data_IF_526047122507
#
_entry.id   IF_526047122507
#
_cell.length_a   1.000
_cell.length_b   1.000
_cell.length_c   1.000
_cell.angle_alpha   90.00
_cell.angle_beta   90.00
_cell.angle_gamma   90.00
#
_symmetry.space_group_name_H-M   'P 1'
#
loop_
_entity.id
_entity.type
_entity.pdbx_description
1 polymer ?
#
# COMPACT_ATOMS: atom_id res chain seq x y z
N UNK A 1 -7.23 -0.72 -18.52
CA UNK A 1 -6.53 -1.98 -18.76
C UNK A 1 -6.75 -3.13 -19.72
N UNK A 2 -5.76 -3.83 -19.86
CA UNK A 2 -6.44 -4.77 -20.58
C UNK A 2 -6.91 -6.31 -19.95
N UNK A 3 -7.44 -7.15 -20.03
CA UNK A 3 -8.33 -8.27 -19.26
C UNK A 3 -6.80 -9.20 -19.00
N UNK A 4 -5.67 -9.09 -19.35
CA UNK A 4 -4.91 -9.58 -18.61
C UNK A 4 -4.43 -8.95 -17.84
N UNK A 5 -3.80 -7.67 -17.87
CA UNK A 5 -3.30 -6.72 -16.42
C UNK A 5 -4.73 -6.42 -15.74
N UNK A 6 -5.89 -6.74 -15.91
CA UNK A 6 -6.86 -7.45 -14.96
C UNK A 6 -6.39 -8.65 -14.25
N UNK A 7 -6.17 -9.78 -14.77
CA UNK A 7 -5.94 -10.74 -14.25
C UNK A 7 -4.81 -10.80 -13.60
N UNK A 8 -3.87 -10.31 -13.54
CA UNK A 8 -2.63 -9.88 -12.94
C UNK A 8 -3.00 -9.04 -11.68
N UNK A 9 -3.98 -8.17 -12.10
CA UNK A 9 -4.90 -7.51 -11.02
C UNK A 9 -5.10 -8.18 -9.45
N UNK A 10 -6.09 -8.99 -10.23
CA UNK A 10 -6.56 -9.97 -9.62
C UNK A 10 -5.63 -11.09 -8.78
N UNK A 11 -4.83 -11.55 -9.09
CA UNK A 11 -3.17 -12.11 -8.51
C UNK A 11 -2.42 -11.77 -7.95
N UNK A 12 -2.69 -10.71 -7.67
CA UNK A 12 -2.07 -9.48 -6.91
C UNK A 12 -2.88 -9.54 -5.32
N UNK A 13 -4.09 -9.26 -6.03
CA UNK A 13 -5.13 -8.91 -4.58
C UNK A 13 -5.51 -10.25 -3.97
N UNK A 14 -5.73 -11.84 -4.88
CA UNK A 14 -5.75 -12.39 -4.46
C UNK A 14 -5.14 -13.48 -3.65
N UNK A 15 -3.88 -13.85 -4.27
CA UNK A 15 -3.10 -14.60 -4.04
C UNK A 15 -1.44 -13.63 -3.72
N UNK A 16 -1.46 -12.50 -3.25
CA UNK A 16 -0.23 -11.89 -2.72
C UNK A 16 0.70 -11.35 -3.89
N UNK A 17 0.05 -11.52 -5.10
CA UNK A 17 1.08 -11.57 -5.88
C UNK A 17 2.29 -13.01 -6.33
N UNK A 18 1.75 -13.99 -5.94
CA UNK A 18 2.62 -14.89 -5.88
C UNK A 18 1.77 -16.00 -7.01
N UNK A 19 2.65 -16.29 -8.14
CA UNK A 19 2.00 -16.31 -9.66
C UNK A 19 1.46 -18.55 -9.21
N UNK A 20 2.81 -18.84 -8.02
CA UNK A 20 2.21 -20.47 -7.55
C UNK A 20 0.98 -20.15 -6.88
N UNK A 21 1.04 -19.69 -5.92
CA UNK A 21 -1.07 -19.70 -5.39
C UNK A 21 -1.45 -19.29 -6.11
N UNK A 22 -1.27 -18.39 -6.68
CA UNK A 22 -2.86 -18.12 -8.12
C UNK A 22 -2.97 -19.48 -8.86
N UNK A 23 -1.94 -20.21 -9.14
CA UNK A 23 -1.96 -20.74 -10.00
C UNK A 23 -2.82 -22.63 -9.61
N UNK A 24 -2.25 -22.71 -8.19
CA UNK A 24 -2.62 -23.86 -6.98
C UNK A 24 -4.08 -23.25 -7.14
N UNK A 25 -4.75 -22.30 -6.35
CA UNK A 25 -6.21 -21.89 -6.57
C UNK A 25 -6.54 -22.10 -7.51
N UNK A 26 -6.37 -21.62 -8.96
CA UNK A 26 -7.14 -21.94 -10.07
C UNK A 26 -7.25 -23.52 -10.23
N UNK A 27 -6.31 -24.87 -10.19
CA UNK A 27 -5.77 -25.88 -10.05
C UNK A 27 -5.35 -26.10 -11.94
N UNK A 28 -4.83 -24.97 -12.17
CA UNK A 28 -4.12 -24.80 -13.37
C UNK A 28 -2.73 -24.80 -13.28
N UNK A 29 -1.87 -25.01 -14.12
CA UNK A 29 -0.53 -25.03 -14.35
C UNK A 29 0.23 -24.03 -14.39
N UNK A 30 1.26 -23.19 -13.58
CA UNK A 30 2.04 -22.15 -13.75
C UNK A 30 2.12 -21.48 -15.01
N UNK A 31 2.10 -21.89 -15.93
CA UNK A 31 2.99 -21.57 -17.10
C UNK A 31 1.81 -21.42 -17.78
N UNK A 32 0.38 -21.86 -17.54
CA UNK A 32 -0.99 -21.14 -17.94
C UNK A 32 -0.83 -20.14 -17.40
N UNK A 33 -1.02 -20.41 -15.97
CA UNK A 33 -0.85 -18.66 -15.35
C UNK A 33 -0.39 -17.78 -15.71
N UNK A 34 1.01 -18.20 -16.02
CA UNK A 34 1.93 -17.28 -16.39
C UNK A 34 1.35 -16.24 -17.94
N UNK A 35 0.91 -17.36 -19.24
CA UNK A 35 0.43 -16.96 -20.21
C UNK A 35 -0.79 -16.12 -20.16
N UNK A 36 -2.00 -16.13 -19.03
CA UNK A 36 -3.11 -15.36 -18.77
C UNK A 36 -2.77 -13.47 -18.32
N UNK A 37 -1.66 -13.94 -17.63
CA UNK A 37 -1.14 -12.58 -17.15
C UNK A 37 -0.72 -11.96 -17.88
N UNK A 38 0.53 -12.16 -18.73
CA UNK A 38 1.63 -11.28 -19.67
C UNK A 38 1.04 -11.08 -21.11
N UNK A 39 0.62 -11.83 -22.05
CA UNK A 39 -0.09 -11.26 -23.47
C UNK A 39 -1.30 -12.50 -23.59
N UNK A 40 -1.93 -12.27 -24.21
CA UNK A 40 -2.90 -13.18 -24.75
C UNK A 40 -4.35 -13.17 -25.29
N UNK A 41 -5.15 -13.97 -26.10
CA UNK A 41 -6.61 -14.00 -25.65
C UNK A 41 -6.57 -14.53 -24.82
N UNK A 42 -7.84 -14.39 -23.69
CA UNK A 42 -8.48 -15.10 -22.48
C UNK A 42 -9.32 -15.78 -22.84
N UNK A 43 -9.70 -17.05 -23.21
CA UNK A 43 -10.73 -17.37 -23.57
C UNK A 43 -11.73 -17.52 -22.11
N UNK A 44 -13.04 -17.68 -22.57
CA UNK A 44 -14.19 -18.03 -21.45
C UNK A 44 -13.49 -18.87 -20.12
N UNK A 45 -13.21 -20.06 -20.51
CA UNK A 45 -12.57 -21.19 -19.64
C UNK A 45 -12.12 -20.80 -18.74
N UNK A 46 -10.98 -19.62 -18.69
CA UNK A 46 -10.02 -18.90 -17.59
C UNK A 46 -10.73 -17.92 -16.55
N UNK A 47 -11.80 -17.10 -17.48
CA UNK A 47 -12.43 -15.82 -17.02
C UNK A 47 -13.53 -16.84 -16.10
N UNK A 48 -14.58 -18.10 -16.34
CA UNK A 48 -15.42 -18.78 -15.31
C UNK A 48 -14.55 -18.89 -14.11
N UNK A 49 -13.15 -19.71 -14.60
CA UNK A 49 -12.46 -20.56 -13.32
C UNK A 49 -12.24 -19.12 -12.26
N UNK A 50 -11.73 -18.52 -12.76
CA UNK A 50 -11.38 -17.47 -11.92
C UNK A 50 -12.67 -16.90 -10.87
N UNK A 51 -13.61 -16.73 -11.78
CA UNK A 51 -14.94 -15.88 -11.16
C UNK A 51 -15.87 -17.05 -9.96
N UNK A 52 -15.43 -18.57 -10.27
CA UNK A 52 -15.62 -19.58 -9.30
C UNK A 52 -14.84 -19.68 -8.57
N UNK A 53 -13.64 -19.60 -8.89
CA UNK A 53 -12.55 -19.27 -7.42
C UNK A 53 -12.61 -18.47 -6.70
N UNK A 54 -12.72 -17.18 -7.14
CA UNK A 54 -12.95 -15.94 -6.58
C UNK A 54 -14.45 -15.19 -6.45
N UNK A 55 -15.38 -15.54 -6.16
CA UNK A 55 -16.67 -15.45 -5.98
C UNK A 55 -16.94 -13.58 -5.88
N UNK A 56 -16.18 -13.28 -5.19
CA UNK A 56 -16.43 -11.64 -5.18
C UNK A 56 -15.89 -10.76 -6.22
N UNK A 57 -15.38 -11.23 -6.84
CA UNK A 57 -14.68 -10.67 -8.51
C UNK A 57 -15.78 -9.99 -9.04
N UNK A 58 -16.27 -9.06 -9.59
CA UNK A 58 -17.14 -8.62 -10.50
C UNK A 58 -16.65 -8.76 -11.88
N UNK A 59 -17.57 -9.63 -12.38
CA UNK A 59 -17.58 -10.02 -13.77
C UNK A 59 -17.55 -8.81 -14.64
N UNK A 60 -18.28 -7.90 -14.46
CA UNK A 60 -18.37 -6.89 -15.82
C UNK A 60 -17.38 -6.25 -15.61
N UNK A 61 -16.58 -6.27 -14.45
CA UNK A 61 -15.42 -5.12 -14.23
C UNK A 61 -13.82 -5.97 -15.14
N UNK A 62 -14.07 -7.14 -15.03
CA UNK A 62 -12.86 -8.31 -15.28
C UNK A 62 -13.61 -8.58 -17.23
N UNK A 63 -14.57 -8.50 -17.45
CA UNK A 63 -14.59 -8.44 -18.67
C UNK A 63 -14.48 -7.64 -19.78
N UNK A 64 -15.25 -6.55 -18.95
CA UNK A 64 -15.45 -4.91 -20.32
C UNK A 64 -14.64 -3.81 -19.54
N UNK A 65 -13.55 -3.84 -18.08
CA UNK A 65 -13.06 -2.58 -17.62
C UNK A 65 -14.10 -1.83 -16.86
N UNK A 66 -15.47 -2.22 -17.22
CA UNK A 66 -16.38 -1.33 -16.01
C UNK A 66 -16.67 -1.52 -14.92
N UNK A 67 -16.50 -0.62 -13.64
CA UNK A 67 -17.42 -0.50 -12.56
C UNK A 67 -15.99 -1.14 -11.74
N UNK A 68 -16.25 -1.83 -10.36
CA UNK A 68 -15.29 -1.67 -9.66
C UNK A 68 -14.77 -3.23 -9.39
N UNK A 69 -13.73 -3.81 -9.23
CA UNK A 69 -12.46 -4.77 -9.20
C UNK A 69 -13.57 -5.57 -8.30
N UNK A 70 -14.15 -5.60 -7.26
CA UNK A 70 -14.69 -6.46 -6.01
C UNK A 70 -16.09 -6.27 -5.99
N UNK A 71 -17.15 -7.06 -5.45
CA UNK A 71 -18.14 -6.64 -5.09
C UNK A 71 -18.10 -6.02 -4.08
N UNK A 72 -17.53 -6.44 -2.90
CA UNK A 72 -17.51 -5.14 -1.96
C UNK A 72 -17.36 -3.35 -2.29
N UNK A 73 -16.76 -3.74 -3.08
CA UNK A 73 -16.29 -2.21 -3.57
C UNK A 73 -17.54 -1.43 -3.61
N UNK A 74 -18.91 -2.20 -4.03
CA UNK A 74 -20.08 -2.05 -3.93
C UNK A 74 -20.76 -1.27 -2.67
N UNK A 75 -20.26 -1.68 -1.91
CA UNK A 75 -21.14 -1.72 -0.39
C UNK A 75 -20.71 0.29 0.45
N UNK A 76 -21.12 0.92 0.15
CA UNK A 76 -21.01 2.12 0.93
C UNK A 76 -19.93 2.25 1.96
N UNK A 77 -20.51 1.74 2.84
CA UNK A 77 -20.02 1.18 4.19
C UNK A 77 -19.04 1.20 3.98
N UNK A 78 -18.50 0.11 3.15
CA UNK A 78 -16.79 -0.23 2.83
C UNK A 78 -16.25 0.72 1.64
N UNK A 79 -16.63 1.98 1.32
CA UNK A 79 -16.38 2.52 0.38
C UNK A 79 -15.75 3.49 1.09
N UNK A 80 -16.64 4.36 2.23
CA UNK A 80 -16.40 5.48 3.28
C UNK A 80 -15.27 4.65 4.56
N UNK A 81 -15.34 3.41 5.05
CA UNK A 81 -14.12 2.96 5.77
C UNK A 81 -12.88 2.83 4.93
N UNK A 82 -12.99 2.40 3.42
CA UNK A 82 -11.70 2.93 3.05
C UNK A 82 -10.63 4.03 2.84
N UNK A 83 -12.34 5.72 2.38
CA UNK A 83 -11.53 6.34 2.12
C UNK A 83 -10.82 7.15 3.29
N UNK A 84 -11.62 7.06 4.37
CA UNK A 84 -11.72 7.31 5.71
C UNK A 84 -10.36 6.66 6.15
N UNK A 85 -9.87 5.23 5.94
CA UNK A 85 -8.74 5.11 6.35
C UNK A 85 -7.51 5.49 5.52
N UNK A 86 -7.43 5.79 4.03
CA UNK A 86 -6.97 6.28 3.46
C UNK A 86 -6.60 7.80 3.84
N UNK A 87 -7.15 8.88 4.37
CA UNK A 87 -6.95 10.06 4.85
C UNK A 87 -6.18 9.82 6.17
N UNK A 88 -6.89 8.89 7.23
CA UNK A 88 -6.15 8.80 8.14
C UNK A 88 -4.85 8.41 8.17
N UNK A 89 -4.08 6.99 7.06
CA UNK A 89 -3.10 7.04 6.81
C UNK A 89 -2.15 7.98 6.58
N UNK A 90 -2.75 8.93 6.03
CA UNK A 90 -2.19 10.43 5.19
C UNK A 90 -1.96 11.34 5.87
N UNK A 91 -2.82 11.64 7.47
CA UNK A 91 -2.54 12.37 8.20
C UNK A 91 -1.16 11.55 8.80
N UNK A 92 -1.46 10.20 9.46
CA UNK A 92 -0.14 9.55 10.34
C UNK A 92 1.42 10.00 9.13
N UNK A 93 1.31 9.37 8.25
CA UNK A 93 2.47 10.21 7.13
C UNK A 93 2.95 11.06 7.58
N UNK A 94 1.83 12.48 7.26
CA UNK A 94 2.40 13.77 7.35
C UNK A 94 2.52 14.25 8.81
N UNK A 95 2.26 13.65 10.06
CA UNK A 95 2.61 13.72 11.03
C UNK A 95 4.11 13.87 11.17
N UNK A 96 4.86 12.37 10.53
CA UNK A 96 6.17 11.90 10.94
C UNK A 96 7.41 12.66 9.85
N UNK A 97 6.28 13.46 8.70
CA UNK A 97 7.09 14.02 7.94
C UNK A 97 7.12 15.74 8.84
N UNK A 98 6.53 16.08 9.47
CA UNK A 98 6.14 17.31 9.80
C UNK A 98 8.28 17.88 10.58
N UNK A 99 8.87 16.83 10.88
CA UNK A 99 9.85 17.20 11.17
C UNK A 99 11.41 17.59 10.37
N UNK A 100 10.72 17.12 8.85
CA UNK A 100 11.46 17.12 7.74
C UNK A 100 11.10 18.45 6.90
N UNK A 101 10.26 19.17 7.50
CA UNK A 101 9.06 20.20 6.60
C UNK A 101 9.96 21.12 6.65
N UNK A 102 10.20 22.32 5.50
CA UNK A 102 11.01 23.44 5.53
C UNK A 102 9.34 24.34 6.62
N UNK A 103 9.71 25.97 6.69
CA UNK A 103 8.92 26.85 7.28
C UNK A 103 7.94 26.72 6.09
N UNK A 104 8.17 27.18 4.89
CA UNK A 104 6.91 27.32 3.98
C UNK A 104 6.24 25.81 3.60
N UNK A 105 6.50 24.78 3.87
CA UNK A 105 6.05 23.81 4.00
C UNK A 105 4.63 23.38 5.03
N UNK A 106 5.13 23.93 6.35
CA UNK A 106 4.50 24.30 7.31
C UNK A 106 3.32 24.86 7.33
N UNK A 107 3.58 25.87 6.62
CA UNK A 107 2.35 26.95 6.01
C UNK A 107 1.72 26.75 5.21
N UNK A 108 1.77 25.82 4.31
CA UNK A 108 1.13 25.35 3.22
C UNK A 108 0.39 24.34 3.71
N UNK A 109 0.76 23.41 4.40
CA UNK A 109 0.02 22.11 4.92
C UNK A 109 -0.84 22.72 5.73
N UNK A 110 -0.46 23.91 6.71
CA UNK A 110 -2.06 24.40 7.83
C UNK A 110 -2.57 25.36 6.97
N UNK A 111 -2.48 25.62 5.43
CA UNK A 111 -3.35 26.34 4.66
C UNK A 111 -4.65 24.74 4.14
N UNK A 112 -3.59 23.71 3.74
CA UNK A 112 -4.49 22.19 3.33
C UNK A 112 -5.44 22.08 4.71
N UNK A 113 -4.67 22.08 6.04
CA UNK A 113 -6.09 21.51 6.99
C UNK A 113 -6.90 22.49 7.38
N UNK A 114 -6.71 24.13 6.94
CA UNK A 114 -7.46 24.52 7.13
C UNK A 114 -8.98 24.60 6.22
N UNK A 115 -8.61 24.01 4.87
CA UNK A 115 -10.01 24.43 3.64
C UNK A 115 -9.41 25.56 3.12
N UNK A 116 -8.63 26.13 3.58
CA UNK A 116 -8.47 27.71 3.00
C UNK A 116 -7.79 27.59 1.40
N UNK A 117 -7.10 26.40 1.09
CA UNK A 117 -6.53 26.35 0.24
C UNK A 117 -6.53 24.72 -0.26
N UNK A 118 -6.52 24.29 -1.61
CA UNK A 118 -6.09 23.08 -2.48
C UNK A 118 -4.58 23.08 -2.73
N UNK A 119 -4.31 21.91 -1.55
CA UNK A 119 -3.15 21.92 -1.64
C UNK A 119 -2.14 20.50 -2.19
N UNK A 120 -2.01 20.46 -3.27
CA UNK A 120 -1.70 18.99 -3.73
C UNK A 120 -0.17 18.72 -3.23
N UNK A 121 -0.03 17.45 -2.81
CA UNK A 121 1.47 17.56 -2.12
C UNK A 121 2.25 17.00 -3.46
N UNK A 122 3.41 17.63 -3.40
CA UNK A 122 4.04 17.41 -4.37
C UNK A 122 5.00 16.29 -4.45
N UNK A 123 4.97 15.23 -4.88
CA UNK A 123 6.06 13.86 -4.93
C UNK A 123 7.05 14.25 -4.67
N UNK A 124 8.46 15.35 -5.23
CA UNK A 124 9.32 15.46 -5.15
C UNK A 124 9.40 15.94 -3.80
N UNK A 125 8.66 17.03 -3.24
CA UNK A 125 8.85 17.43 -2.07
C UNK A 125 8.59 15.93 -1.16
N UNK A 126 7.79 15.06 -1.34
CA UNK A 126 7.22 13.79 -0.08
C UNK A 126 8.29 13.00 -0.22
N UNK A 127 9.29 12.94 -1.33
CA UNK A 127 10.31 11.89 -1.19
C UNK A 127 11.31 12.59 -0.20
N UNK A 128 11.72 14.19 -0.61
CA UNK A 128 12.38 14.59 0.20
C UNK A 128 12.83 14.69 1.96
N UNK A 129 11.49 14.86 2.37
CA UNK A 129 10.95 14.74 3.83
C UNK A 129 11.26 13.45 3.96
N UNK A 130 11.05 12.45 3.48
CA UNK A 130 11.17 10.65 3.58
C UNK A 130 12.58 10.66 3.70
N UNK A 131 13.54 11.12 2.77
CA UNK A 131 14.69 11.04 2.83
C UNK A 131 15.62 11.37 4.13
N UNK A 132 14.94 12.56 4.62
CA UNK A 132 15.49 13.71 5.50
C UNK A 132 14.99 12.68 7.22
N UNK A 133 13.59 12.18 7.27
CA UNK A 133 13.22 11.26 8.43
C UNK A 133 14.04 10.66 8.52
N UNK A 134 14.17 9.16 7.31
CA UNK A 134 14.64 8.26 7.54
C UNK A 134 16.16 8.38 7.98
N UNK A 135 16.81 9.62 7.63
CA UNK A 135 18.69 9.66 7.69
C UNK A 135 18.54 10.07 9.28
N UNK A 136 17.71 11.12 9.69
CA UNK A 136 17.55 11.55 11.31
C UNK A 136 17.09 9.92 12.06
N UNK A 137 16.67 9.49 11.64
CA UNK A 137 16.22 8.21 12.24
C UNK A 137 17.08 6.84 12.55
N UNK A 138 17.92 7.12 11.32
CA UNK A 138 19.19 5.90 11.57
C UNK A 138 20.57 6.64 12.36
N UNK A 139 20.51 8.19 11.99
CA UNK A 139 21.50 8.52 13.33
C UNK A 139 21.27 8.65 14.59
N UNK A 140 19.93 8.77 14.81
CA UNK A 140 19.48 8.10 16.18
C UNK A 140 19.84 6.70 16.43
N UNK A 141 19.11 6.12 15.75
CA UNK A 141 19.19 4.25 15.96
C UNK A 141 21.08 4.34 15.95
N UNK A 142 21.62 4.63 15.59
CA UNK A 142 23.05 4.68 15.11
C UNK A 142 23.84 4.55 16.84
N UNK A 143 23.38 6.11 16.86
CA UNK A 143 23.46 6.91 18.55
C UNK A 143 23.04 6.04 19.48
N UNK A 144 21.42 5.41 19.54
CA UNK A 144 21.69 4.43 20.48
C UNK A 144 22.19 3.32 20.52
N UNK A 145 22.49 3.00 19.79
CA UNK A 145 23.10 1.36 19.44
C UNK A 145 24.64 1.33 20.07
N UNK A 146 24.91 2.57 19.84
CA UNK A 146 26.58 3.04 20.39
C UNK A 146 26.29 2.72 21.78
N UNK A 147 25.48 3.55 22.17
CA UNK A 147 25.34 4.30 23.52
C UNK A 147 25.11 2.49 24.50
N UNK A 148 24.30 1.84 24.18
CA UNK A 148 23.94 0.28 24.45
C UNK A 148 25.45 -0.30 24.75
N UNK A 149 26.02 -0.28 23.23
CA UNK A 149 27.21 -0.97 23.28
C UNK A 149 28.40 -0.27 24.70
N UNK A 150 28.19 0.50 24.67
CA UNK A 150 29.01 1.23 25.53
C UNK A 150 28.72 1.14 27.32
N UNK A 151 27.79 0.44 27.22
CA UNK A 151 27.01 0.62 29.18
C UNK A 151 26.25 1.61 29.51
N UNK A 152 26.42 2.71 28.89
CA UNK A 152 25.66 3.98 28.94
C UNK A 152 24.37 4.06 29.89
N UNK A 153 23.61 3.63 28.96
CA UNK A 153 22.01 3.08 28.94
C UNK A 153 21.51 2.35 30.22
N UNK A 154 22.28 1.55 31.13
CA UNK A 154 22.23 0.63 31.56
C UNK A 154 22.81 0.70 32.82
N UNK A 155 23.12 1.36 33.72
CA UNK A 155 23.52 1.36 35.19
C UNK A 155 22.30 1.36 36.05
N UNK A 156 21.80 0.00 36.18
CA UNK A 156 20.92 -0.46 37.29
C UNK A 156 21.53 -0.39 38.34
N UNK A 157 20.91 0.90 39.23
CA UNK A 157 21.70 0.76 40.62
C UNK A 157 21.16 -0.93 41.88
N UNK A 158 22.76 -0.76 41.68
CA UNK A 158 22.24 -2.66 42.64
C UNK A 158 21.81 -2.04 43.88
N UNK A 159 20.61 -2.45 44.51
CA UNK A 159 20.49 -2.28 45.55
C UNK A 159 21.55 -2.56 46.24
N UNK A 160 21.69 -1.70 47.40
CA UNK A 160 22.60 -2.09 48.71
C UNK A 160 22.43 -2.83 49.67
N UNK A 161 22.60 -3.99 49.82
CA UNK A 161 21.98 -5.10 51.00
C UNK A 161 21.66 -4.43 52.31
#
# INVERSE_FOLDING_TARGET
>A
MTINERVAYIMKEKAGGSLTRFSEALGITTQYATRLIKAGSVGIEPITRILQTYPDINSRWLITNEGFPFDKDKDSEYIVRSEISRRINLLLDLERWIPAMSETDLQDLLGLLSGDKDFKLDPMKVSDWEHKVSEKERQLNERVTKAMKEGVICRTQKDKP
#
